data_IF_328484895631
#
_entry.id   IF_328484895631
#
_cell.length_a   1.000
_cell.length_b   1.000
_cell.length_c   1.000
_cell.angle_alpha   90.00
_cell.angle_beta   90.00
_cell.angle_gamma   90.00
#
_symmetry.space_group_name_H-M   'P 1'
#
loop_
_entity.id
_entity.type
_entity.pdbx_description
1 polymer ?
#
# COMPACT_ATOMS: atom_id res chain seq x y z
N UNK A 1 -37.34 2.37 31.73
CA UNK A 1 -36.31 2.63 30.51
C UNK A 1 -37.02 3.08 29.53
N UNK A 2 -37.19 4.27 28.68
CA UNK A 2 -37.34 4.86 27.44
C UNK A 2 -36.85 3.53 26.83
N UNK A 3 -37.24 2.47 25.66
CA UNK A 3 -37.40 2.42 24.70
C UNK A 3 -36.31 3.18 23.30
N UNK A 4 -35.15 3.31 22.78
CA UNK A 4 -34.74 3.84 21.80
C UNK A 4 -35.25 3.52 20.58
N UNK A 5 -35.80 4.42 20.05
CA UNK A 5 -36.36 4.40 18.13
C UNK A 5 -35.34 3.54 17.72
N UNK A 6 -35.62 3.45 16.11
CA UNK A 6 -34.49 2.79 15.62
C UNK A 6 -33.39 4.27 14.86
N UNK A 7 -34.29 5.42 15.12
CA UNK A 7 -32.78 6.55 14.69
C UNK A 7 -31.95 6.47 15.42
N UNK A 8 -32.58 6.38 16.55
CA UNK A 8 -31.63 6.59 17.87
C UNK A 8 -30.44 5.69 17.90
N UNK A 9 -30.83 4.81 17.91
CA UNK A 9 -30.09 3.36 17.62
C UNK A 9 -29.17 3.52 16.57
N UNK A 10 -29.39 4.29 15.00
CA UNK A 10 -28.93 3.79 13.99
C UNK A 10 -27.40 5.47 14.71
N UNK A 11 -27.95 6.66 15.01
CA UNK A 11 -27.66 7.41 15.54
C UNK A 11 -25.97 7.06 16.09
N UNK A 12 -26.70 6.53 17.39
CA UNK A 12 -25.41 5.86 18.23
C UNK A 12 -24.52 4.58 17.87
N UNK A 13 -25.28 3.52 16.40
CA UNK A 13 -23.98 2.87 15.62
C UNK A 13 -23.45 3.50 14.77
N UNK A 14 -23.38 4.96 14.54
CA UNK A 14 -22.43 5.70 13.67
C UNK A 14 -21.71 6.59 14.76
N UNK A 15 -21.84 6.71 15.76
CA UNK A 15 -21.21 7.34 16.78
C UNK A 15 -20.04 6.46 17.19
N UNK A 16 -20.57 5.04 17.84
CA UNK A 16 -19.55 4.15 18.14
C UNK A 16 -18.76 3.37 17.07
N UNK A 17 -19.35 3.55 15.54
CA UNK A 17 -18.18 3.30 14.12
C UNK A 17 -17.33 3.96 14.65
N UNK A 18 -17.24 5.34 14.27
CA UNK A 18 -16.15 6.28 14.14
C UNK A 18 -15.44 6.39 15.55
N UNK A 19 -15.88 5.96 16.71
CA UNK A 19 -15.04 6.19 17.93
C UNK A 19 -13.87 4.71 17.97
N UNK A 20 -14.09 3.81 17.03
CA UNK A 20 -13.56 2.78 17.10
C UNK A 20 -12.13 2.59 15.83
N UNK A 21 -11.48 3.57 15.13
CA UNK A 21 -10.44 4.13 14.33
C UNK A 21 -10.15 2.89 12.96
N UNK A 22 -11.11 2.84 12.40
CA UNK A 22 -11.21 1.88 11.58
C UNK A 22 -9.81 2.48 10.67
N UNK A 23 -9.14 1.53 10.03
CA UNK A 23 -8.16 2.31 8.84
C UNK A 23 -8.73 1.55 7.42
N UNK A 24 -8.61 2.38 6.25
CA UNK A 24 -8.98 2.02 4.53
C UNK A 24 -7.38 0.97 4.21
N UNK A 25 -7.88 -0.39 3.80
CA UNK A 25 -7.15 -1.26 3.27
C UNK A 25 -7.21 -0.47 2.10
N UNK A 26 -8.10 -0.79 1.27
CA UNK A 26 -7.95 -0.49 -0.26
C UNK A 26 -7.41 0.46 -0.97
N UNK A 27 -6.45 0.21 -2.15
CA UNK A 27 -5.70 0.93 -2.81
C UNK A 27 -6.29 1.01 -3.94
N UNK A 28 -6.70 2.39 -4.64
CA UNK A 28 -6.33 2.33 -6.01
C UNK A 28 -5.56 2.49 -6.80
N UNK A 29 -4.71 1.78 -7.35
CA UNK A 29 -3.45 2.30 -8.11
C UNK A 29 -3.56 3.06 -8.91
N UNK A 30 -4.92 3.47 -9.66
CA UNK A 30 -4.55 4.59 -10.97
C UNK A 30 -4.67 5.91 -10.14
N UNK A 31 -5.49 5.85 -9.47
CA UNK A 31 -5.06 7.61 -8.86
C UNK A 31 -4.98 7.86 -7.31
N UNK A 32 -4.14 6.62 -6.45
CA UNK A 32 -3.02 6.69 -5.54
C UNK A 32 -3.94 7.25 -4.26
N UNK A 33 -5.39 6.76 -4.35
CA UNK A 33 -6.36 7.00 -3.54
C UNK A 33 -6.41 6.11 -2.57
N UNK A 34 -7.29 6.01 -1.58
CA UNK A 34 -6.91 4.55 -0.27
C UNK A 34 -8.30 4.56 0.04
N UNK A 35 -9.61 3.75 -0.62
CA UNK A 35 -11.01 3.53 -0.05
C UNK A 35 -11.07 2.77 0.64
N UNK A 36 -12.52 2.76 1.79
CA UNK A 36 -12.49 1.36 2.46
C UNK A 36 -13.07 -0.24 1.96
N UNK A 37 -12.69 -0.81 2.61
CA UNK A 37 -12.99 -2.04 2.02
C UNK A 37 -14.30 -2.19 3.15
N UNK A 38 -15.10 -3.51 2.67
CA UNK A 38 -15.57 -3.97 3.45
C UNK A 38 -15.63 -4.64 4.76
N UNK A 39 -14.06 -5.33 4.44
CA UNK A 39 -13.59 -5.64 5.48
C UNK A 39 -13.00 -5.04 6.42
N UNK A 40 -12.82 -3.83 6.07
CA UNK A 40 -12.23 -2.85 6.81
C UNK A 40 -13.10 -2.54 8.28
N UNK A 41 -14.13 -2.36 7.93
CA UNK A 41 -15.82 -2.04 9.03
C UNK A 41 -16.71 -3.51 9.19
N UNK A 42 -17.00 -3.71 8.42
CA UNK A 42 -18.23 -5.06 8.63
C UNK A 42 -17.63 -5.84 9.65
N UNK A 43 -16.81 -6.26 10.25
CA UNK A 43 -16.51 -6.92 11.24
C UNK A 43 -16.80 -5.91 12.64
N UNK A 44 -16.51 -5.14 12.75
CA UNK A 44 -16.47 -3.86 13.66
C UNK A 44 -17.95 -3.51 14.12
N UNK A 45 -19.00 -3.01 12.75
CA UNK A 45 -19.83 -2.92 12.80
C UNK A 45 -21.44 -3.67 12.74
N UNK A 46 -20.87 -5.07 12.41
CA UNK A 46 -21.88 -6.31 13.11
C UNK A 46 -22.03 -6.73 14.62
N UNK A 47 -20.61 -6.23 15.48
CA UNK A 47 -20.68 -6.05 16.46
C UNK A 47 -21.40 -5.04 17.38
N UNK A 48 -21.12 -4.23 16.82
CA UNK A 48 -22.04 -2.98 16.87
C UNK A 48 -23.69 -3.10 17.30
N UNK A 49 -23.92 -3.34 15.64
CA UNK A 49 -25.40 -3.21 15.34
C UNK A 49 -26.13 -4.65 16.21
N UNK A 50 -25.19 -5.75 16.44
CA UNK A 50 -25.45 -7.06 17.48
C UNK A 50 -26.18 -5.90 19.00
N UNK A 51 -25.06 -5.14 19.08
CA UNK A 51 -25.21 -4.70 20.74
C UNK A 51 -26.53 -3.46 20.27
N UNK A 52 -26.73 -3.15 19.44
CA UNK A 52 -27.94 -2.62 19.41
C UNK A 52 -29.25 -2.81 19.03
N UNK A 53 -29.29 -4.07 18.84
CA UNK A 53 -30.39 -4.90 18.35
C UNK A 53 -30.49 -5.10 17.09
N UNK A 54 -30.09 -4.36 15.89
CA UNK A 54 -30.00 -3.82 14.56
C UNK A 54 -29.11 -5.36 14.00
N UNK A 55 -30.05 -5.27 12.88
CA UNK A 55 -29.20 -5.86 11.56
C UNK A 55 -29.78 -5.39 10.78
N UNK A 56 -28.42 -5.68 9.36
CA UNK A 56 -28.28 -4.89 8.22
C UNK A 56 -28.56 -6.17 7.03
N UNK A 57 -29.51 -5.72 6.29
CA UNK A 57 -29.84 -6.64 5.16
C UNK A 57 -29.71 -6.00 3.47
N UNK A 58 -28.80 -6.19 2.76
CA UNK A 58 -28.41 -5.62 1.63
C UNK A 58 -29.30 -6.64 0.47
N UNK A 59 -29.87 -6.16 -0.65
CA UNK A 59 -30.53 -6.99 -1.55
C UNK A 59 -31.03 -5.85 -2.57
N UNK A 60 -31.01 -6.79 -3.78
CA UNK A 60 -31.77 -5.92 -5.20
C UNK A 60 -32.87 -6.48 -5.37
N UNK A 61 -33.37 -5.17 -5.50
CA UNK A 61 -34.99 -5.44 -5.90
C UNK A 61 -35.17 -3.71 -7.13
N UNK A 62 -36.15 -4.09 -8.23
CA UNK A 62 -36.81 -2.98 -8.82
C UNK A 62 -35.33 -2.42 -9.46
N UNK A 63 -34.28 -2.65 -9.66
CA UNK A 63 -33.15 -2.41 -10.82
C UNK A 63 -32.41 -1.11 -9.44
N UNK A 64 -32.64 -1.43 -7.78
CA UNK A 64 -31.78 -0.73 -7.14
C UNK A 64 -30.90 -1.72 -6.15
N UNK A 65 -29.84 -1.16 -5.86
CA UNK A 65 -29.20 -2.06 -4.52
C UNK A 65 -29.88 -1.16 -3.53
N UNK A 66 -30.72 -2.03 -2.39
CA UNK A 66 -31.14 -1.49 -0.90
C UNK A 66 -30.15 -2.35 -0.03
N UNK A 67 -30.11 -1.41 1.29
CA UNK A 67 -29.46 -1.71 2.51
C UNK A 67 -30.70 -1.16 3.48
N UNK A 68 -31.48 -2.54 4.02
CA UNK A 68 -31.95 -2.26 5.06
C UNK A 68 -31.53 -2.59 6.77
N UNK A 69 -31.82 -1.70 7.57
CA UNK A 69 -31.57 -1.70 9.09
C UNK A 69 -32.49 -2.20 9.60
N UNK A 70 -32.53 -3.15 10.09
CA UNK A 70 -33.69 -3.53 11.31
C UNK A 70 -33.72 -3.80 12.31
N UNK A 71 -34.78 -3.19 13.24
CA UNK A 71 -34.40 -3.07 15.10
C UNK A 71 -35.73 -4.15 14.91
N UNK A 72 -34.91 -5.62 15.81
CA UNK A 72 -35.32 -6.62 15.52
C UNK A 72 -36.08 -6.78 16.68
N UNK A 73 -36.28 -5.48 17.48
CA UNK A 73 -37.06 -5.23 19.19
C UNK A 73 -38.72 -4.99 19.12
N UNK A 74 -38.97 -4.39 17.88
CA UNK A 74 -39.98 -3.48 17.55
C UNK A 74 -40.20 -3.67 15.94
N UNK A 75 -39.52 -4.59 15.22
CA UNK A 75 -40.07 -4.50 14.01
C UNK A 75 -39.79 -3.42 12.78
N UNK A 76 -39.16 -2.43 13.04
CA UNK A 76 -39.00 -1.46 12.60
C UNK A 76 -38.10 -1.75 11.89
N UNK A 77 -37.80 -0.88 10.52
CA UNK A 77 -37.00 -1.11 9.22
C UNK A 77 -36.46 0.28 9.16
N UNK A 78 -35.31 1.08 8.21
CA UNK A 78 -34.77 2.21 7.56
C UNK A 78 -34.01 1.68 6.26
N UNK A 79 -34.49 2.31 5.35
CA UNK A 79 -34.23 1.21 3.69
C UNK A 79 -33.34 2.52 3.07
N UNK A 80 -32.12 2.18 2.88
CA UNK A 80 -30.88 2.78 2.07
C UNK A 80 -31.04 2.46 1.18
N UNK A 81 -31.15 3.37 -0.40
CA UNK A 81 -30.84 2.96 -1.54
C UNK A 81 -29.96 3.65 -2.50
N UNK A 82 -29.52 3.39 -3.56
CA UNK A 82 -28.46 3.20 -4.45
C UNK A 82 -29.33 2.95 -6.05
N UNK A 83 -28.95 3.49 -7.18
CA UNK A 83 -29.37 2.59 -8.66
C UNK A 83 -28.46 1.24 -8.89
N UNK A 84 -29.44 0.49 -9.15
CA UNK A 84 -28.43 -0.31 -9.77
C UNK A 84 -27.53 -0.49 -11.32
N UNK A 85 -26.23 -0.24 -10.85
CA UNK A 85 -25.06 -0.40 -12.17
C UNK A 85 -24.17 -1.34 -12.09
N UNK A 86 -24.57 -1.83 -13.46
CA UNK A 86 -23.20 -3.16 -14.25
C UNK A 86 -22.16 -2.32 -13.68
N UNK A 87 -20.99 -2.98 -12.90
CA UNK A 87 -19.76 -2.53 -13.56
C UNK A 87 -19.36 -3.27 -14.72
N UNK A 88 -18.63 -2.60 -15.89
CA UNK A 88 -18.15 -3.41 -16.93
C UNK A 88 -16.56 -3.36 -16.51
N UNK A 89 -16.23 -4.47 -16.52
CA UNK A 89 -14.81 -4.39 -16.14
C UNK A 89 -14.12 -5.70 -17.33
N UNK A 90 -13.24 -4.48 -18.67
CA UNK A 90 -13.16 -5.47 -19.53
C UNK A 90 -11.78 -6.30 -19.76
N UNK A 91 -12.36 -7.25 -19.99
CA UNK A 91 -11.45 -9.01 -19.84
C UNK A 91 -11.74 -9.61 -18.87
N UNK A 92 -13.36 -9.36 -17.97
CA UNK A 92 -13.81 -10.29 -17.02
C UNK A 92 -15.22 -11.03 -17.30
N UNK A 93 -15.39 -11.96 -16.33
CA UNK A 93 -16.49 -13.04 -17.43
C UNK A 93 -17.86 -12.11 -16.73
N UNK A 94 -18.55 -12.20 -16.91
CA UNK A 94 -20.04 -11.43 -16.65
C UNK A 94 -20.41 -11.74 -14.96
N UNK A 95 -19.85 -12.94 -14.32
CA UNK A 95 -20.14 -13.13 -13.04
C UNK A 95 -19.03 -12.76 -12.16
N UNK A 96 -17.72 -12.78 -12.78
CA UNK A 96 -17.11 -11.65 -11.82
C UNK A 96 -17.41 -10.03 -12.15
N UNK A 97 -17.58 -10.04 -13.52
CA UNK A 97 -18.79 -8.43 -13.27
C UNK A 97 -19.73 -7.98 -12.42
N UNK A 98 -20.43 -8.86 -11.82
CA UNK A 98 -21.72 -9.02 -11.19
C UNK A 98 -21.26 -8.72 -9.87
N UNK A 99 -19.90 -9.92 -9.39
CA UNK A 99 -19.39 -9.68 -8.23
C UNK A 99 -18.98 -9.04 -8.11
N UNK A 100 -18.26 -8.22 -8.46
CA UNK A 100 -17.55 -6.48 -8.54
C UNK A 100 -18.25 -5.76 -8.29
N UNK A 101 -19.86 -5.70 -8.96
CA UNK A 101 -21.11 -4.72 -8.74
C UNK A 101 -21.73 -4.93 -7.79
N UNK A 102 -21.52 -5.87 -7.16
CA UNK A 102 -22.41 -6.35 -6.12
C UNK A 102 -21.46 -5.66 -4.39
N UNK A 103 -20.01 -6.41 -4.92
CA UNK A 103 -19.16 -5.26 -3.21
C UNK A 103 -19.61 -3.78 -3.55
N UNK A 104 -19.08 -3.30 -5.05
CA UNK A 104 -19.54 -1.65 -4.79
C UNK A 104 -20.73 -1.27 -4.39
N UNK A 105 -21.52 -1.86 -4.95
CA UNK A 105 -22.94 -1.52 -4.39
C UNK A 105 -23.31 -1.09 -2.74
N UNK A 106 -22.72 -2.52 -2.32
CA UNK A 106 -22.78 -2.73 -1.19
C UNK A 106 -21.88 -1.82 -0.54
N UNK A 107 -20.42 -1.23 -0.39
CA UNK A 107 -19.94 -0.57 -0.08
C UNK A 107 -20.68 0.63 -0.07
N UNK A 108 -21.48 1.14 -1.18
CA UNK A 108 -21.65 2.65 -1.00
C UNK A 108 -22.91 2.32 -0.18
N UNK A 109 -24.07 1.58 0.10
CA UNK A 109 -25.12 1.79 0.69
C UNK A 109 -24.39 1.59 2.39
N UNK A 110 -23.43 0.79 2.49
CA UNK A 110 -22.63 0.89 3.82
C UNK A 110 -22.30 2.32 4.32
N UNK A 111 -21.30 3.14 2.99
CA UNK A 111 -21.34 4.29 3.76
C UNK A 111 -21.86 5.46 3.87
N UNK A 112 -22.80 5.23 3.08
CA UNK A 112 -24.77 6.65 3.24
C UNK A 112 -25.18 5.90 4.58
N UNK A 113 -25.57 4.85 4.91
CA UNK A 113 -26.04 4.42 5.56
C UNK A 113 -25.54 4.89 7.30
N UNK A 114 -24.03 4.50 7.25
CA UNK A 114 -23.29 4.70 8.40
C UNK A 114 -22.46 6.15 8.62
N UNK A 115 -22.63 6.92 7.23
CA UNK A 115 -21.83 8.01 7.90
C UNK A 115 -20.15 7.95 7.76
N UNK A 116 -19.93 6.95 7.15
CA UNK A 116 -18.39 6.50 7.05
C UNK A 116 -17.79 7.50 6.52
N UNK A 117 -17.15 8.43 7.12
CA UNK A 117 -16.84 9.62 6.30
C UNK A 117 -15.30 9.34 6.32
N UNK A 118 -15.35 9.58 4.30
CA UNK A 118 -14.18 9.12 3.49
C UNK A 118 -12.92 10.71 3.78
N UNK A 119 -12.53 10.85 4.10
CA UNK A 119 -11.52 12.02 3.41
C UNK A 119 -12.32 12.56 2.36
N UNK A 120 -12.59 13.79 2.42
CA UNK A 120 -13.00 14.83 1.36
C UNK A 120 -11.97 15.59 0.54
N UNK A 121 -11.47 14.45 -0.02
CA UNK A 121 -10.22 14.69 -1.03
C UNK A 121 -10.97 14.37 -2.27
N UNK A 122 -12.28 15.52 -2.56
CA UNK A 122 -13.00 16.15 -3.63
C UNK A 122 -12.98 17.63 -4.01
N UNK A 123 -11.25 17.62 -4.25
CA UNK A 123 -10.94 19.08 -4.60
C UNK A 123 -9.31 18.88 -4.98
N UNK A 124 -9.43 19.30 -6.49
CA UNK A 124 -8.79 20.40 -7.35
C UNK A 124 -7.37 19.44 -7.63
N UNK A 125 -7.75 17.64 -8.43
CA UNK A 125 -7.45 17.70 -9.36
C UNK A 125 -8.21 17.79 -10.41
N UNK A 126 -8.04 18.70 -11.39
CA UNK A 126 -8.25 19.00 -12.89
C UNK A 126 -8.82 17.40 -13.38
N UNK A 127 -10.05 17.19 -14.13
CA UNK A 127 -10.09 16.07 -15.09
C UNK A 127 -8.65 16.53 -16.12
N UNK A 128 -7.34 16.21 -15.62
CA UNK A 128 -5.89 16.22 -16.73
C UNK A 128 -6.63 15.10 -17.80
N UNK A 129 -6.91 15.16 -18.52
CA UNK A 129 -6.84 14.62 -19.91
C UNK A 129 -5.65 13.82 -19.90
N UNK A 130 -5.52 12.43 -19.60
CA UNK A 130 -4.72 11.62 -19.74
C UNK A 130 -3.13 11.95 -20.47
N UNK A 131 -2.38 12.43 -19.64
CA UNK A 131 -1.01 13.15 -20.69
C UNK A 131 0.02 13.18 -18.91
N UNK A 132 0.49 12.32 -18.61
CA UNK A 132 1.90 12.83 -18.20
C UNK A 132 2.10 11.78 -17.01
N UNK A 133 1.29 11.04 -16.16
CA UNK A 133 1.72 9.84 -14.82
C UNK A 133 2.45 8.71 -15.57
N UNK A 134 2.56 8.59 -16.62
CA UNK A 134 3.57 7.50 -17.48
C UNK A 134 5.44 7.78 -17.39
N UNK A 135 5.65 8.90 -17.36
CA UNK A 135 6.87 9.70 -17.56
C UNK A 135 7.19 9.63 -15.97
N UNK A 136 6.10 9.84 -15.06
CA UNK A 136 6.75 9.99 -13.43
C UNK A 136 7.01 8.51 -12.93
N UNK A 137 6.66 7.96 -12.91
CA UNK A 137 6.46 6.00 -11.99
C UNK A 137 7.84 5.69 -13.03
N UNK A 138 7.63 5.91 -14.56
CA UNK A 138 9.07 5.51 -15.41
C UNK A 138 10.23 5.93 -14.93
N UNK A 139 10.28 7.13 -15.14
CA UNK A 139 11.57 7.74 -14.15
C UNK A 139 11.82 7.56 -12.37
N UNK A 140 10.94 7.49 -11.99
CA UNK A 140 11.13 7.13 -10.66
C UNK A 140 11.86 5.25 -10.82
N UNK A 141 11.18 4.22 -11.58
CA UNK A 141 11.91 3.04 -12.10
C UNK A 141 13.01 3.38 -12.41
N UNK A 142 12.91 3.88 -13.35
CA UNK A 142 15.19 3.95 -14.07
C UNK A 142 15.47 4.75 -12.87
N UNK A 143 15.28 5.88 -11.84
CA UNK A 143 16.05 6.10 -10.91
C UNK A 143 16.02 4.90 -10.17
N UNK A 144 15.45 3.86 -9.48
CA UNK A 144 15.72 2.56 -8.92
C UNK A 144 16.53 1.66 -9.52
N UNK A 145 16.52 1.53 -10.52
CA UNK A 145 17.18 0.69 -11.60
C UNK A 145 18.37 1.38 -11.41
N UNK A 146 18.74 2.39 -11.84
CA UNK A 146 19.86 2.72 -11.84
C UNK A 146 21.05 2.74 -10.56
N UNK A 147 20.52 3.27 -9.45
CA UNK A 147 21.13 2.73 -8.42
C UNK A 147 21.11 1.21 -7.87
N UNK A 148 20.64 0.63 -8.25
CA UNK A 148 20.23 -1.34 -8.05
C UNK A 148 21.40 -1.75 -8.84
N UNK A 149 21.47 -1.28 -9.70
CA UNK A 149 23.03 -1.66 -11.48
C UNK A 149 24.56 -0.99 -10.11
N UNK A 150 24.58 0.42 -10.57
CA UNK A 150 25.39 0.97 -9.01
C UNK A 150 26.25 0.75 -8.33
N UNK A 151 24.92 -0.22 -7.22
CA UNK A 151 25.48 -0.98 -6.08
C UNK A 151 25.97 -2.05 -6.83
N UNK A 152 25.47 -2.47 -7.91
CA UNK A 152 25.75 -4.47 -8.21
C UNK A 152 27.30 -3.89 -8.47
N UNK A 153 27.80 -3.02 -9.61
CA UNK A 153 28.65 -3.02 -9.94
C UNK A 153 30.16 -2.21 -8.92
N UNK A 154 29.68 -1.58 -7.96
CA UNK A 154 30.37 -1.09 -7.25
C UNK A 154 30.83 -2.31 -5.98
N UNK A 155 30.16 -3.16 -5.81
CA UNK A 155 30.40 -4.19 -4.38
C UNK A 155 31.14 -5.72 -5.83
N UNK A 156 30.93 -5.57 -7.01
CA UNK A 156 31.40 -6.62 -8.01
C UNK A 156 32.62 -6.06 -8.15
N UNK A 157 33.43 -4.58 -8.10
CA UNK A 157 34.64 -4.47 -7.86
C UNK A 157 36.05 -4.41 -6.80
N UNK A 158 35.13 -4.29 -5.73
CA UNK A 158 35.24 -4.26 -4.63
C UNK A 158 35.29 -5.65 -3.96
N UNK A 159 34.88 -6.64 -4.39
CA UNK A 159 34.79 -8.27 -3.55
C UNK A 159 35.27 -9.46 -4.19
N UNK A 160 36.08 -10.05 -3.56
CA UNK A 160 36.70 -11.12 -3.90
C UNK A 160 35.77 -12.25 -4.24
N UNK A 161 35.58 -12.79 -5.73
CA UNK A 161 34.47 -13.64 -6.34
C UNK A 161 34.99 -14.73 -6.75
N UNK A 162 34.67 -15.66 -5.98
CA UNK A 162 35.23 -17.18 -5.93
C UNK A 162 35.26 -17.54 -7.39
N UNK A 163 35.95 -18.50 -7.96
CA UNK A 163 36.14 -19.01 -9.10
C UNK A 163 35.20 -19.83 -9.65
N UNK A 164 34.25 -20.48 -8.78
CA UNK A 164 33.18 -21.23 -9.53
C UNK A 164 32.16 -20.00 -9.76
N UNK A 165 31.70 -18.99 -9.08
CA UNK A 165 30.83 -18.20 -9.64
C UNK A 165 31.33 -17.01 -10.44
N UNK A 166 32.59 -16.58 -11.28
CA UNK A 166 32.83 -15.95 -11.73
C UNK A 166 31.99 -16.21 -13.30
N UNK A 167 31.94 -17.19 -13.67
CA UNK A 167 30.86 -17.50 -15.02
C UNK A 167 29.99 -17.36 -15.02
N UNK A 168 29.07 -17.27 -14.18
CA UNK A 168 27.71 -16.84 -13.48
C UNK A 168 27.35 -15.71 -13.60
N UNK A 169 28.57 -14.61 -12.60
CA UNK A 169 28.58 -13.14 -12.24
C UNK A 169 29.39 -12.57 -14.29
N UNK A 170 29.83 -13.10 -14.82
CA UNK A 170 30.24 -12.74 -16.18
C UNK A 170 28.83 -13.24 -17.32
N UNK A 171 27.77 -14.28 -17.56
CA UNK A 171 26.67 -14.23 -17.79
C UNK A 171 25.67 -13.66 -17.09
N UNK A 172 25.95 -12.73 -15.83
CA UNK A 172 24.95 -11.38 -15.58
C UNK A 172 25.23 -9.94 -15.65
N UNK A 173 26.29 -9.96 -16.34
CA UNK A 173 26.68 -9.01 -16.41
C UNK A 173 26.87 -8.37 -18.64
N UNK A 174 26.71 -10.04 -19.40
CA UNK A 174 26.20 -9.66 -20.44
C UNK A 174 24.86 -9.48 -20.77
N UNK A 175 23.92 -10.29 -19.85
CA UNK A 175 22.75 -9.57 -19.73
C UNK A 175 21.63 -8.30 -19.27
N UNK A 176 22.73 -7.81 -18.57
CA UNK A 176 22.83 -6.31 -18.25
C UNK A 176 23.10 -5.48 -19.00
N UNK A 177 24.13 -5.62 -19.96
CA UNK A 177 24.89 -5.18 -20.90
C UNK A 177 23.75 -4.81 -22.19
N UNK A 178 23.09 -6.13 -22.30
CA UNK A 178 22.11 -6.01 -23.30
C UNK A 178 21.06 -6.12 -23.09
N UNK A 179 20.18 -5.43 -21.90
CA UNK A 179 19.04 -5.09 -21.31
C UNK A 179 18.27 -5.83 -21.01
N UNK A 180 18.83 -7.37 -20.84
CA UNK A 180 17.70 -8.62 -20.65
C UNK A 180 18.26 -9.13 -19.14
N UNK A 181 17.88 -8.64 -18.46
CA UNK A 181 18.06 -8.89 -17.09
C UNK A 181 17.23 -8.90 -16.52
N UNK A 182 16.73 -9.50 -15.62
CA UNK A 182 15.56 -9.28 -14.70
C UNK A 182 16.07 -8.39 -13.29
N UNK A 183 15.48 -7.72 -12.49
CA UNK A 183 16.28 -7.13 -11.33
C UNK A 183 16.15 -7.75 -10.31
N UNK A 184 14.85 -8.43 -10.10
CA UNK A 184 15.23 -9.81 -9.07
C UNK A 184 16.91 -10.48 -9.09
N UNK A 185 16.94 -10.49 -10.53
CA UNK A 185 18.66 -11.67 -10.46
C UNK A 185 19.72 -10.56 -9.76
N UNK A 186 20.04 -9.21 -10.48
CA UNK A 186 20.90 -8.26 -10.11
C UNK A 186 20.58 -7.88 -8.29
N UNK A 187 19.62 -7.96 -7.80
CA UNK A 187 19.21 -8.14 -6.01
C UNK A 187 19.72 -9.75 -5.67
N UNK A 188 19.53 -10.30 -6.12
CA UNK A 188 20.61 -11.96 -5.53
C UNK A 188 21.57 -11.59 -5.75
N UNK A 189 22.18 -11.20 -6.65
CA UNK A 189 23.90 -10.82 -7.04
C UNK A 189 24.76 -10.16 -5.93
N UNK A 190 23.37 -8.91 -5.55
CA UNK A 190 24.36 -8.08 -5.13
C UNK A 190 24.16 -8.63 -3.49
N UNK A 191 23.15 -9.29 -2.90
CA UNK A 191 23.07 -10.02 -1.58
C UNK A 191 24.46 -11.19 -1.79
N UNK A 192 24.56 -12.13 -2.57
CA UNK A 192 25.70 -12.73 -2.21
C UNK A 192 26.85 -12.13 -2.26
N UNK A 193 27.02 -10.68 -3.10
CA UNK A 193 28.31 -10.08 -3.19
C UNK A 193 28.74 -9.35 -1.97
N UNK A 194 27.57 -9.19 -1.21
CA UNK A 194 27.40 -8.95 0.08
C UNK A 194 28.13 -9.37 1.24
N UNK A 195 28.06 -10.95 0.77
CA UNK A 195 28.71 -11.80 1.67
C UNK A 195 29.89 -12.01 1.47
N UNK A 196 30.60 -11.58 0.26
CA UNK A 196 32.14 -11.84 -0.14
C UNK A 196 32.91 -10.92 0.64
N UNK A 197 34.08 -11.50 1.17
CA UNK A 197 35.56 -10.38 1.61
C UNK A 197 35.78 -9.16 0.55
N UNK A 198 35.82 -8.14 1.50
CA UNK A 198 36.57 -7.14 0.37
C UNK A 198 37.88 -7.29 -0.38
N UNK A 199 38.05 -7.12 -1.38
CA UNK A 199 39.68 -7.14 -1.98
C UNK A 199 40.40 -6.09 -1.20
N UNK A 200 41.41 -6.47 -0.57
CA UNK A 200 41.98 -5.67 0.64
C UNK A 200 42.79 -4.57 -0.37
N UNK A 201 42.12 -3.26 0.04
CA UNK A 201 42.92 -2.30 -0.02
C UNK A 201 44.21 -1.94 0.92
N UNK A 202 45.37 -2.71 0.52
CA UNK A 202 46.91 -2.57 1.00
C UNK A 202 47.14 -1.30 1.01
N UNK A 203 46.92 -0.30 1.57
CA UNK A 203 47.42 0.81 2.41
C UNK A 203 46.42 2.08 2.56
N UNK A 204 45.85 2.05 3.98
CA UNK A 204 45.80 2.97 5.23
C UNK A 204 46.77 3.38 5.78
N UNK A 205 47.75 4.21 5.31
CA UNK A 205 48.67 4.44 6.02
C UNK A 205 47.36 5.33 7.69
N UNK A 206 47.81 4.67 8.39
CA UNK A 206 46.93 5.08 9.82
C UNK A 206 47.76 6.53 10.00
N UNK A 207 46.63 7.26 9.88
CA UNK A 207 47.07 9.03 10.32
C UNK A 207 47.74 8.82 11.68
N UNK A 208 47.69 7.96 12.97
CA UNK A 208 48.40 7.95 13.77
C UNK A 208 49.52 7.41 13.93
N UNK A 209 50.13 6.89 12.82
CA UNK A 209 51.86 6.30 12.88
C UNK A 209 52.51 7.60 12.17
N UNK A 210 51.94 8.80 11.96
CA UNK A 210 52.63 10.22 11.63
C UNK A 210 52.98 11.01 12.54
N UNK A 211 52.73 10.83 13.94
CA UNK A 211 53.19 11.60 15.13
C UNK A 211 54.11 11.01 15.71
N UNK A 212 54.52 10.04 15.18
CA UNK A 212 55.67 9.26 16.68
C UNK A 212 56.95 9.95 15.37
N UNK A 213 57.23 11.18 14.90
CA UNK A 213 58.85 11.22 15.11
C UNK A 213 58.92 13.27 15.52
N UNK A 214 59.55 13.46 16.08
CA UNK A 214 60.17 14.48 16.32
C UNK A 214 59.51 15.67 16.30
N UNK A 215 59.07 16.93 17.83
CA UNK A 215 59.74 17.50 18.32
C UNK A 215 59.62 17.92 19.62
N UNK A 216 61.04 18.49 20.34
CA UNK A 216 61.02 18.16 22.01
C UNK A 216 60.34 18.55 23.28
N UNK A 217 60.24 18.24 24.02
CA UNK A 217 59.33 18.88 24.89
C UNK A 217 59.82 20.01 25.76
N UNK A 218 59.10 20.91 26.23
CA UNK A 218 59.08 21.42 27.44
C UNK A 218 60.22 22.86 27.54
N UNK A 219 59.99 23.76 27.45
CA UNK A 219 60.86 25.05 27.63
C UNK A 219 59.56 26.65 27.72
N UNK A 220 59.00 26.99 28.49
CA UNK A 220 58.82 27.37 30.23
C UNK A 220 57.25 27.75 30.14
N UNK A 221 56.50 27.47 31.45
CA UNK A 221 55.82 28.54 32.40
C UNK A 221 56.70 29.18 32.92
N UNK A 222 56.62 30.74 32.83
CA UNK A 222 56.89 31.82 34.03
C UNK A 222 58.39 31.55 34.91
#
# INVERSE_FOLDING_TARGET
MTNKTIFEKLQEARCLLQSNLIKKSGKNNFVNFNYFELSDFLPTLNEILKSLKLSSIFFIEDNQAKLKIVDYENEKDLTFTVPFEKAKINGASEIQNLGGTLTYLRRYLYIIAFEICENDIIDNQPMQKKHNNENTEKKEREIETKKILNEYENLKKNKEIPEEKKLNIKKLDEKIKNGNFRLKNVENAIEFLKTLKDINNSKVIKFDDLLETNIPKKLFND
#
